data_IF_425059308382
#
_entry.id   IF_425059308382
#
_cell.length_a   1.000
_cell.length_b   1.000
_cell.length_c   1.000
_cell.angle_alpha   90.00
_cell.angle_beta   90.00
_cell.angle_gamma   90.00
#
_symmetry.space_group_name_H-M   'P 1'
#
loop_
_entity.id
_entity.type
_entity.pdbx_description
1 polymer ?
#
# COMPACT_ATOMS: atom_id res chain seq x y z
N UNK A 1 -4.24 1.84 -25.33
CA UNK A 1 -4.72 2.29 -24.64
C UNK A 1 -5.82 1.92 -24.35
N UNK A 2 -6.03 1.74 -22.70
CA UNK A 2 -7.52 1.63 -22.53
C UNK A 2 -8.15 2.85 -22.09
N UNK A 3 -9.84 2.62 -22.95
CA UNK A 3 -10.67 3.73 -22.55
C UNK A 3 -11.75 3.83 -21.46
N UNK A 4 -11.12 4.93 -20.54
CA UNK A 4 -12.24 5.03 -19.23
C UNK A 4 -11.59 4.12 -18.28
N UNK A 5 -10.13 4.04 -17.86
CA UNK A 5 -9.95 3.13 -16.85
C UNK A 5 -10.18 3.42 -15.19
N UNK A 6 -10.44 2.35 -14.72
CA UNK A 6 -11.38 2.26 -13.50
C UNK A 6 -10.42 3.18 -12.55
N UNK A 7 -10.74 3.91 -11.45
CA UNK A 7 -9.73 4.66 -10.84
C UNK A 7 -10.55 4.70 -9.12
N UNK A 8 -10.01 4.80 -8.03
CA UNK A 8 -10.11 5.18 -6.88
C UNK A 8 -10.01 6.53 -6.26
N UNK A 9 -10.96 6.54 -5.07
CA UNK A 9 -10.46 7.93 -4.43
C UNK A 9 -9.50 7.96 -3.61
N UNK A 10 -8.80 8.80 -3.12
CA UNK A 10 -7.88 8.93 -1.78
C UNK A 10 -8.51 8.46 -0.62
N UNK A 11 -9.48 8.73 -0.55
CA UNK A 11 -10.73 7.81 0.83
C UNK A 11 -10.42 7.00 1.17
N UNK A 12 -10.33 5.98 -0.01
CA UNK A 12 -10.26 4.49 0.09
C UNK A 12 -8.78 3.60 0.65
N UNK A 13 -8.94 2.44 1.03
CA UNK A 13 -8.01 1.75 1.61
C UNK A 13 -7.03 0.57 0.77
N UNK A 14 -6.01 0.99 1.01
CA UNK A 14 -4.68 0.07 0.15
C UNK A 14 -5.12 -1.27 -0.17
N UNK A 15 -6.13 -1.97 0.92
CA UNK A 15 -6.61 -3.22 0.43
C UNK A 15 -7.95 -3.38 -0.44
N UNK A 16 -8.84 -1.82 -0.49
CA UNK A 16 -9.37 -2.04 -1.68
C UNK A 16 -9.10 -1.54 -2.84
N UNK A 17 -7.72 -0.81 -3.26
CA UNK A 17 -7.04 -0.82 -4.28
C UNK A 17 -6.51 -2.25 -4.62
N UNK A 18 -5.95 -2.74 -3.85
CA UNK A 18 -5.27 -4.42 -4.15
C UNK A 18 -6.32 -5.54 -4.32
N UNK A 19 -7.89 -5.37 -4.21
CA UNK A 19 -9.45 -5.95 -4.34
C UNK A 19 -9.28 -5.69 -5.86
N UNK A 20 -9.22 -4.57 -6.35
CA UNK A 20 -9.97 -3.77 -7.71
C UNK A 20 -8.60 -4.31 -8.43
N UNK A 21 -7.23 -3.98 -8.01
CA UNK A 21 -6.11 -4.63 -9.32
C UNK A 21 -6.34 -5.96 -9.28
N UNK A 22 -6.47 -7.15 -8.65
CA UNK A 22 -6.47 -8.21 -8.00
C UNK A 22 -7.80 -8.90 -9.12
N UNK A 23 -8.67 -8.42 -8.95
CA UNK A 23 -10.27 -8.78 -9.43
C UNK A 23 -10.07 -8.37 -10.97
N UNK A 24 -9.91 -7.17 -11.35
CA UNK A 24 -9.29 -6.57 -12.63
C UNK A 24 -8.18 -7.55 -13.38
N UNK A 25 -7.29 -7.55 -12.48
CA UNK A 25 -5.98 -8.37 -13.76
C UNK A 25 -5.02 -7.37 -14.02
N UNK A 26 -4.81 -6.36 -13.36
CA UNK A 26 -4.26 -4.75 -13.83
C UNK A 26 -3.59 -4.54 -12.62
N UNK A 27 -2.34 -3.66 -12.66
CA UNK A 27 -1.42 -3.52 -11.48
C UNK A 27 -1.27 -1.88 -11.26
N UNK A 28 -2.21 -0.98 -11.83
CA UNK A 28 -1.94 0.29 -12.16
C UNK A 28 -3.16 1.13 -11.98
N UNK A 29 -3.90 1.85 -10.79
CA UNK A 29 -4.95 2.65 -10.77
C UNK A 29 -5.06 4.17 -9.93
N UNK A 30 -5.50 4.82 -11.34
CA UNK A 30 -5.72 6.20 -11.67
C UNK A 30 -5.97 6.75 -9.55
N UNK A 31 -5.40 7.51 -9.35
CA UNK A 31 -6.56 8.31 -8.04
C UNK A 31 -6.89 9.47 -8.49
N UNK A 32 -8.28 9.36 -8.46
CA UNK A 32 -9.11 10.95 -8.42
C UNK A 32 -9.57 11.39 -6.98
N UNK A 33 -9.64 12.62 -7.35
CA UNK A 33 -10.19 13.20 -6.35
C UNK A 33 -10.96 14.80 -7.17
N UNK A 34 -12.45 15.22 -6.72
CA UNK A 34 -12.82 16.11 -7.03
C UNK A 34 -12.78 16.08 -8.92
N UNK A 35 -12.58 15.00 -8.92
CA UNK A 35 -12.86 15.03 -11.17
C UNK A 35 -11.75 15.59 -11.26
N UNK A 36 -10.22 15.26 -10.53
CA UNK A 36 -8.98 15.41 -10.88
C UNK A 36 -7.88 14.31 -10.70
N UNK A 37 -6.71 14.00 -11.54
CA UNK A 37 -6.06 13.02 -11.42
C UNK A 37 -5.33 13.83 -10.43
N UNK A 38 -5.14 13.00 -9.06
CA UNK A 38 -3.85 13.50 -8.29
C UNK A 38 -2.93 12.51 -7.69
N UNK A 39 -2.99 11.10 -8.30
CA UNK A 39 -1.82 10.20 -8.24
C UNK A 39 -2.20 8.94 -9.39
N UNK A 40 -1.33 8.12 -8.95
CA UNK A 40 -1.27 6.54 -9.78
C UNK A 40 -1.18 5.79 -8.73
N UNK A 41 -1.48 4.80 -8.28
CA UNK A 41 -1.50 3.45 -7.52
C UNK A 41 -0.92 2.66 -8.29
N UNK A 42 0.31 1.84 -8.03
CA UNK A 42 0.70 0.73 -8.26
C UNK A 42 0.98 -0.79 -7.68
N UNK A 43 0.46 -1.61 -7.98
CA UNK A 43 0.95 -3.05 -7.11
C UNK A 43 1.95 -3.17 -6.46
N UNK A 44 3.15 -2.51 -6.58
CA UNK A 44 4.51 -2.17 -6.30
C UNK A 44 4.66 -1.66 -5.08
N UNK A 45 3.87 -0.15 -5.40
CA UNK A 45 3.98 0.82 -4.34
C UNK A 45 3.42 0.32 -2.89
N UNK A 46 2.12 -0.53 -3.18
CA UNK A 46 1.16 -1.21 -2.17
C UNK A 46 1.82 -2.18 -1.54
N UNK A 47 3.18 -3.35 -2.32
CA UNK A 47 3.73 -4.40 -2.00
C UNK A 47 4.92 -3.59 -0.83
N UNK A 48 5.63 -2.54 -1.66
CA UNK A 48 6.55 -2.04 -1.05
C UNK A 48 6.62 -0.93 0.42
N UNK A 49 5.10 -0.17 0.23
CA UNK A 49 4.64 0.05 2.00
C UNK A 49 4.34 -0.78 2.85
N UNK A 50 3.90 -2.06 2.38
CA UNK A 50 3.00 -3.40 3.07
C UNK A 50 4.91 -4.06 4.30
N UNK A 51 5.72 -3.97 2.86
CA UNK A 51 6.94 -4.53 3.54
C UNK A 51 7.62 -3.55 4.89
N UNK A 52 7.82 -2.60 4.64
CA UNK A 52 8.60 -1.48 5.23
C UNK A 52 7.62 -1.33 6.65
N UNK A 53 6.04 -1.36 6.12
CA UNK A 53 5.14 -1.62 7.90
C UNK A 53 5.45 -3.01 8.84
N UNK A 54 5.35 -4.20 7.98
CA UNK A 54 5.78 -5.69 8.57
C UNK A 54 7.38 -5.32 9.07
N UNK A 55 8.49 -4.87 8.55
CA UNK A 55 9.61 -5.08 8.95
C UNK A 55 9.50 -3.65 10.35
N UNK A 56 8.88 -2.56 10.28
CA UNK A 56 8.77 -1.97 12.07
C UNK A 56 8.29 -2.73 12.93
N UNK A 57 7.30 -3.38 12.47
CA UNK A 57 6.21 -4.21 13.22
C UNK A 57 7.06 -5.17 14.12
N UNK A 58 8.27 -6.30 13.21
CA UNK A 58 9.04 -6.98 13.83
C UNK A 58 10.09 -6.65 14.30
N UNK A 59 10.61 -5.31 14.15
CA UNK A 59 11.78 -4.64 15.08
C UNK A 59 11.41 -3.96 16.23
N UNK A 60 10.08 -3.56 16.01
CA UNK A 60 9.68 -3.35 17.61
C UNK A 60 9.53 -4.32 18.38
N UNK A 61 9.08 -5.56 18.11
CA UNK A 61 8.41 -6.54 18.86
C UNK A 61 9.90 -7.10 19.26
N UNK A 62 10.89 -7.48 18.05
CA UNK A 62 12.42 -7.61 18.58
C UNK A 62 12.37 -6.98 19.36
N UNK A 63 12.64 -5.50 19.80
CA UNK A 63 13.25 -4.51 20.63
C UNK A 63 12.21 -4.99 22.06
N UNK A 64 11.40 -4.93 21.65
CA UNK A 64 10.41 -5.42 23.11
C UNK A 64 10.37 -6.76 23.99
N UNK A 65 10.40 -7.67 22.79
CA UNK A 65 10.82 -8.57 23.68
C UNK A 65 12.46 -9.47 23.75
N UNK A 66 13.69 -8.57 23.21
CA UNK A 66 14.63 -8.78 24.09
C UNK A 66 15.23 -7.64 24.24
N UNK A 67 14.48 -6.85 24.84
CA UNK A 67 15.08 -5.49 25.40
C UNK A 67 16.41 -4.65 24.37
N UNK A 68 16.07 -3.91 24.92
CA UNK A 68 17.46 -2.68 24.45
C UNK A 68 18.45 -3.67 25.73
N UNK A 69 19.40 -4.51 24.88
CA UNK A 69 20.33 -4.66 26.06
C UNK A 69 20.72 -6.53 26.77
N UNK A 70 20.71 -7.26 26.23
CA UNK A 70 21.87 -8.22 26.38
C UNK A 70 22.83 -7.72 26.89
N UNK A 71 22.31 -7.43 28.36
CA UNK A 71 23.28 -7.22 28.86
C UNK A 71 25.08 -6.77 28.87
N UNK A 72 25.75 -6.03 28.97
CA UNK A 72 27.01 -6.03 29.66
C UNK A 72 26.98 -4.08 29.85
#
# INVERSE_FOLDING_TARGET
MTKNPDTISPNKTTIDAIKIMKSKGFRHLPVIEKNQIVGILSMRDLYDAHAELLQESLKKHQEFMFGTGYGI
#
